data_IF_260017326520
#
_entry.id   IF_260017326520
#
_cell.length_a   1.000
_cell.length_b   1.000
_cell.length_c   1.000
_cell.angle_alpha   90.00
_cell.angle_beta   90.00
_cell.angle_gamma   90.00
#
_symmetry.space_group_name_H-M   'P 1'
#
loop_
_entity.id
_entity.type
_entity.pdbx_description
1 polymer ?
#
# COMPACT_ATOMS: atom_id res chain seq x y z
N UNK A 1 -27.83 23.76 -13.41
CA UNK A 1 -26.81 23.02 -12.72
C UNK A 1 -25.88 21.55 -13.44
N UNK A 2 -25.48 21.43 -14.57
CA UNK A 2 -25.16 20.47 -15.14
C UNK A 2 -23.73 20.67 -15.61
N UNK A 3 -22.82 20.54 -15.36
CA UNK A 3 -21.14 20.85 -15.80
C UNK A 3 -19.82 20.70 -14.94
N UNK A 4 -19.80 20.80 -14.06
CA UNK A 4 -18.81 20.61 -12.74
C UNK A 4 -18.77 18.89 -12.34
N UNK A 5 -19.09 18.08 -12.97
CA UNK A 5 -19.12 16.66 -12.58
C UNK A 5 -18.32 15.68 -13.64
N UNK A 6 -17.94 16.32 -14.72
CA UNK A 6 -17.60 15.60 -16.03
C UNK A 6 -16.10 15.22 -15.81
N UNK A 7 -15.00 16.24 -15.38
CA UNK A 7 -13.50 15.52 -15.02
C UNK A 7 -13.46 14.63 -13.73
N UNK A 8 -14.11 15.08 -12.81
CA UNK A 8 -14.19 13.79 -11.50
C UNK A 8 -14.55 12.48 -12.09
N UNK A 9 -15.73 12.22 -12.99
CA UNK A 9 -16.30 11.19 -13.54
C UNK A 9 -15.29 10.51 -14.35
N UNK A 10 -14.45 11.61 -15.22
CA UNK A 10 -13.23 10.96 -16.23
C UNK A 10 -12.26 10.27 -15.02
N UNK A 11 -11.51 11.19 -14.39
CA UNK A 11 -10.81 9.99 -13.21
C UNK A 11 -10.76 9.11 -12.34
N UNK A 12 -12.42 9.09 -11.54
CA UNK A 12 -12.70 8.09 -11.48
C UNK A 12 -12.96 6.56 -12.32
N UNK A 13 -13.55 6.92 -13.57
CA UNK A 13 -13.97 5.75 -14.34
C UNK A 13 -12.57 5.33 -15.11
N UNK A 14 -11.28 5.99 -14.61
CA UNK A 14 -10.20 5.18 -15.28
C UNK A 14 -9.64 4.32 -14.20
N UNK A 15 -10.54 4.70 -13.00
CA UNK A 15 -10.08 3.55 -11.97
C UNK A 15 -10.60 2.78 -11.25
N UNK A 16 -11.78 2.72 -11.62
CA UNK A 16 -12.96 2.26 -11.14
C UNK A 16 -14.00 1.88 -12.15
N UNK A 17 -14.54 0.41 -11.66
CA UNK A 17 -15.10 0.36 -12.83
C UNK A 17 -16.65 0.66 -12.46
N UNK A 18 -17.63 0.11 -12.97
CA UNK A 18 -19.06 0.85 -13.09
C UNK A 18 -19.59 0.65 -11.69
N UNK A 19 -18.86 -0.47 -10.83
CA UNK A 19 -19.38 -0.90 -9.55
C UNK A 19 -18.78 0.21 -8.11
N UNK A 20 -17.97 0.90 -8.52
CA UNK A 20 -17.03 1.54 -7.78
C UNK A 20 -15.61 0.55 -7.21
N UNK A 21 -15.56 -0.54 -7.97
CA UNK A 21 -14.50 -1.25 -7.56
C UNK A 21 -13.44 -1.08 -8.61
N UNK A 22 -12.36 -1.17 -7.67
CA UNK A 22 -10.47 -1.13 -9.22
C UNK A 22 -10.26 -2.02 -9.94
N UNK A 23 -10.09 -1.14 -10.99
CA UNK A 23 -9.95 -2.28 -12.03
C UNK A 23 -9.37 -3.35 -12.28
N UNK A 24 -9.05 -4.51 -12.66
CA UNK A 24 -8.18 -5.49 -12.77
C UNK A 24 -6.52 -5.11 -13.08
N UNK A 25 -6.90 -4.33 -14.00
CA UNK A 25 -5.51 -3.61 -14.62
C UNK A 25 -4.77 -3.49 -13.89
N UNK A 26 -5.29 -2.52 -12.66
CA UNK A 26 -4.32 -2.04 -11.61
C UNK A 26 -3.42 -2.28 -10.76
N UNK A 27 -3.81 -4.02 -10.39
CA UNK A 27 -3.67 -4.38 -9.68
C UNK A 27 -3.02 -5.96 -9.78
N UNK A 28 -3.90 -6.57 -10.99
CA UNK A 28 -3.04 -8.18 -11.42
C UNK A 28 -2.35 -8.11 -12.50
N UNK A 29 -2.45 -6.75 -13.44
CA UNK A 29 -2.05 -7.07 -14.53
C UNK A 29 -0.48 -6.89 -14.99
N UNK A 30 0.51 -7.98 -15.56
CA UNK A 30 2.14 -7.50 -14.69
C UNK A 30 2.80 -6.32 -15.46
N UNK A 31 1.93 -5.61 -16.71
CA UNK A 31 2.48 -4.17 -17.03
C UNK A 31 2.07 -2.92 -15.99
N UNK A 32 0.70 -3.05 -16.46
CA UNK A 32 -0.45 -1.87 -15.83
C UNK A 32 -0.38 -1.62 -14.08
N UNK A 33 -0.21 -3.01 -13.43
CA UNK A 33 -0.19 -2.99 -11.72
C UNK A 33 0.87 -2.16 -10.96
N UNK A 34 2.06 -1.41 -12.27
CA UNK A 34 3.51 -0.64 -11.57
C UNK A 34 3.66 -1.29 -10.21
N UNK A 35 3.82 -0.64 -9.24
CA UNK A 35 4.44 -1.30 -8.08
C UNK A 35 3.42 -2.01 -7.66
N UNK A 36 2.29 -2.68 -8.01
CA UNK A 36 1.29 -3.21 -7.11
C UNK A 36 1.44 -2.65 -5.69
N UNK A 37 1.28 -1.66 -5.44
CA UNK A 37 1.07 -1.06 -3.87
C UNK A 37 -0.17 -0.74 -3.91
N UNK A 38 -1.53 -0.56 -4.73
CA UNK A 38 -2.66 -0.80 -4.92
C UNK A 38 -3.39 -1.85 -5.36
N UNK A 39 -4.29 -2.52 -4.28
CA UNK A 39 -5.28 -3.95 -4.86
C UNK A 39 -7.07 -3.36 -4.53
N UNK A 40 -7.37 -4.68 -4.52
CA UNK A 40 -8.99 -4.70 -4.20
C UNK A 40 -9.47 -3.57 -2.18
N UNK A 41 -8.21 -2.96 -1.99
CA UNK A 41 -8.41 -2.52 -0.66
C UNK A 41 -9.46 -1.12 -1.04
N UNK A 42 -8.66 -0.61 -2.29
CA UNK A 42 -9.68 0.61 -2.96
C UNK A 42 -11.24 0.29 -3.08
N UNK A 43 -11.54 -0.77 -2.68
CA UNK A 43 -12.91 -1.17 -3.22
C UNK A 43 -13.90 -1.28 -1.86
N UNK A 44 -13.06 -0.80 -1.28
CA UNK A 44 -13.89 -0.93 0.34
C UNK A 44 -13.54 -0.02 1.50
N UNK A 45 -13.84 1.61 1.18
CA UNK A 45 -13.69 2.20 2.24
C UNK A 45 -14.24 3.38 1.68
N UNK A 46 -14.45 4.96 2.67
CA UNK A 46 -14.49 5.88 2.75
C UNK A 46 -13.12 7.05 0.91
N UNK A 47 -13.72 7.49 -0.16
CA UNK A 47 -12.95 8.30 -0.82
C UNK A 47 -12.66 9.60 -0.86
N UNK A 48 -12.08 10.21 -0.53
CA UNK A 48 -11.82 11.39 -0.93
C UNK A 48 -10.97 12.16 -1.81
N UNK A 49 -11.11 12.69 -2.65
CA UNK A 49 -10.90 13.12 -3.98
C UNK A 49 -10.64 14.73 -4.52
N UNK A 50 -9.50 15.06 -4.52
CA UNK A 50 -8.46 16.10 -4.32
C UNK A 50 -9.14 16.70 -6.19
N UNK A 51 -9.94 17.34 -6.34
CA UNK A 51 -10.41 18.25 -7.82
C UNK A 51 -9.65 19.04 -8.71
N UNK A 52 -9.48 19.92 -7.36
CA UNK A 52 -8.63 21.17 -7.35
C UNK A 52 -7.95 21.58 -6.78
N UNK A 53 -6.90 21.55 -6.12
CA UNK A 53 -5.88 22.48 -5.82
C UNK A 53 -4.66 23.39 -6.47
N UNK A 54 -4.70 24.57 -6.50
CA UNK A 54 -3.54 25.36 -6.71
C UNK A 54 -2.94 25.45 -5.72
N UNK A 55 -1.32 24.98 -6.10
CA UNK A 55 -0.23 25.09 -5.33
C UNK A 55 0.58 25.97 -5.65
N UNK A 56 0.10 27.21 -6.33
CA UNK A 56 0.70 28.07 -6.56
C UNK A 56 0.94 29.03 -5.09
N UNK A 57 0.27 28.25 -3.81
CA UNK A 57 0.52 29.26 -3.13
C UNK A 57 1.23 28.74 -2.00
N UNK A 58 2.38 29.16 -1.53
CA UNK A 58 3.33 28.67 -0.47
C UNK A 58 3.34 27.08 -0.13
N UNK A 59 4.31 26.50 -0.39
CA UNK A 59 4.14 25.01 -0.26
C UNK A 59 3.82 24.38 1.27
N UNK A 60 4.78 25.14 2.17
CA UNK A 60 3.71 24.67 3.39
C UNK A 60 2.65 24.90 4.03
N UNK A 61 2.41 26.35 3.66
CA UNK A 61 0.65 26.30 3.42
C UNK A 61 -0.63 25.14 3.03
N UNK A 62 0.24 25.22 1.58
CA UNK A 62 -0.56 24.05 0.90
C UNK A 62 -0.67 22.57 1.20
N UNK A 63 0.99 22.41 1.85
CA UNK A 63 0.84 20.68 2.94
C UNK A 63 0.25 20.81 4.08
N UNK A 64 0.00 22.07 4.71
CA UNK A 64 -0.55 22.36 5.66
C UNK A 64 -1.85 22.11 5.65
N UNK A 65 -2.45 22.50 4.48
CA UNK A 65 -4.27 22.74 4.19
C UNK A 65 -4.29 21.34 3.70
N UNK A 66 -3.59 20.10 2.94
CA UNK A 66 -3.96 19.02 2.40
C UNK A 66 -3.89 17.84 4.52
N UNK A 67 -2.79 18.20 4.77
CA UNK A 67 -2.73 17.61 6.16
C UNK A 67 -3.85 17.79 7.34
N UNK A 68 -4.36 19.11 7.11
CA UNK A 68 -5.57 19.46 7.56
C UNK A 68 -7.24 18.72 7.31
N UNK A 69 -7.07 18.49 5.92
CA UNK A 69 -8.39 17.72 5.42
C UNK A 69 -7.61 16.66 5.37
N UNK A 70 -6.70 15.64 5.29
CA UNK A 70 -6.59 14.24 5.66
C UNK A 70 -6.85 13.67 7.15
N UNK A 71 -6.46 15.06 8.26
CA UNK A 71 -6.89 14.69 9.47
C UNK A 71 -8.33 14.68 9.89
N UNK A 72 -8.98 15.51 9.27
CA UNK A 72 -10.41 15.64 9.09
C UNK A 72 -11.32 14.65 8.63
N UNK A 73 -10.71 13.69 7.88
CA UNK A 73 -11.22 12.50 6.88
C UNK A 73 -11.08 11.52 7.69
N UNK A 74 -10.13 11.26 8.34
CA UNK A 74 -9.35 10.22 9.74
C UNK A 74 -10.62 10.62 10.75
N UNK A 75 -10.62 11.30 11.01
CA UNK A 75 -11.68 11.85 11.72
C UNK A 75 -13.37 11.29 11.59
N UNK A 76 -13.78 11.47 10.59
CA UNK A 76 -14.98 10.79 9.86
C UNK A 76 -15.04 9.64 9.73
N UNK A 77 -13.65 8.77 9.50
CA UNK A 77 -13.36 7.33 8.88
C UNK A 77 -13.03 6.51 9.96
N UNK A 78 -13.51 5.94 11.13
CA UNK A 78 -12.82 4.97 11.92
C UNK A 78 -12.39 3.70 10.93
N UNK A 79 -12.74 3.19 10.13
CA UNK A 79 -12.58 2.22 9.69
C UNK A 79 -10.92 2.61 8.10
N UNK A 80 -10.98 3.92 8.76
CA UNK A 80 -9.74 4.32 7.34
C UNK A 80 -10.35 5.22 6.36
N UNK A 81 -9.31 5.55 5.39
CA UNK A 81 -10.16 6.22 4.24
C UNK A 81 -8.88 6.01 2.99
N UNK A 82 -9.11 6.16 2.05
CA UNK A 82 -8.42 6.64 0.47
C UNK A 82 -8.68 8.44 0.47
N UNK A 83 -7.72 8.75 -0.29
CA UNK A 83 -7.52 9.93 -0.61
C UNK A 83 -7.14 9.85 -2.19
N UNK A 84 -7.43 10.79 -3.02
CA UNK A 84 -6.83 10.68 -4.78
C UNK A 84 -6.82 11.74 -4.90
N UNK A 85 -6.16 11.98 -6.10
CA UNK A 85 -5.23 13.47 -6.68
C UNK A 85 -4.67 12.98 -8.17
N UNK A 86 -5.18 13.86 -8.63
CA UNK A 86 -4.96 13.94 -10.33
C UNK A 86 -3.87 14.99 -10.06
N UNK A 87 -2.37 14.64 -10.55
CA UNK A 87 -1.55 16.04 -10.37
C UNK A 87 -2.00 16.54 -11.66
N UNK A 88 -2.13 16.13 -12.66
CA UNK A 88 -2.28 16.87 -14.08
C UNK A 88 -3.58 17.84 -14.42
N UNK A 89 -4.30 17.51 -13.58
CA UNK A 89 -5.73 18.08 -13.29
C UNK A 89 -5.56 19.84 -13.29
N UNK A 90 -4.04 19.61 -11.88
CA UNK A 90 -3.44 21.23 -11.25
C UNK A 90 -2.70 21.75 -12.23
N UNK A 91 -2.56 20.91 -13.74
CA UNK A 91 -1.97 21.85 -14.34
C UNK A 91 -2.52 22.78 -15.58
N UNK A 92 -4.27 22.35 -15.56
CA UNK A 92 -4.63 23.23 -16.50
C UNK A 92 -5.00 24.48 -15.94
N UNK A 93 -5.17 25.54 -16.68
CA UNK A 93 -4.93 26.82 -16.72
C UNK A 93 -6.90 26.66 -16.29
N UNK A 94 -7.12 27.28 -15.21
CA UNK A 94 -8.41 27.76 -14.51
C UNK A 94 -9.40 27.70 -15.83
N UNK A 95 -9.02 28.58 -16.77
CA UNK A 95 -9.81 29.30 -17.77
C UNK A 95 -9.62 28.86 -18.92
N UNK A 96 -9.98 27.63 -19.11
CA UNK A 96 -10.05 27.09 -20.36
C UNK A 96 -11.81 27.21 -20.58
N UNK A 97 -11.67 28.04 -21.82
CA UNK A 97 -13.02 28.58 -22.18
C UNK A 97 -13.88 27.37 -22.42
N UNK A 98 -15.33 27.09 -22.40
CA UNK A 98 -16.06 26.56 -21.86
C UNK A 98 -16.16 25.65 -24.07
N UNK A 99 -15.69 24.92 -24.46
CA UNK A 99 -15.49 24.01 -25.42
C UNK A 99 -14.01 24.37 -26.41
N UNK A 100 -13.36 24.57 -25.79
CA UNK A 100 -11.99 24.48 -26.41
C UNK A 100 -11.06 23.28 -26.94
N UNK A 101 -11.24 22.53 -27.21
CA UNK A 101 -11.11 21.01 -28.30
C UNK A 101 -9.08 20.97 -27.60
N UNK A 102 -8.51 20.36 -26.99
CA UNK A 102 -7.49 19.69 -26.62
C UNK A 102 -6.62 19.64 -28.11
N UNK A 103 -6.99 19.97 -29.43
CA UNK A 103 -6.25 19.71 -30.48
C UNK A 103 -6.15 21.46 -31.20
N UNK A 104 -6.51 22.40 -30.43
CA UNK A 104 -6.01 23.47 -30.85
C UNK A 104 -4.52 23.73 -30.66
N UNK A 105 -3.81 24.58 -31.66
CA UNK A 105 -2.37 24.48 -31.73
C UNK A 105 -2.21 25.23 -30.67
N UNK A 106 -2.59 26.23 -30.39
CA UNK A 106 -2.22 27.60 -29.51
C UNK A 106 -2.32 27.44 -27.76
N UNK A 107 -2.48 25.62 -27.67
CA UNK A 107 -2.21 24.91 -25.97
C UNK A 107 -1.03 23.96 -26.50
N UNK A 108 -0.91 23.86 -28.09
CA UNK A 108 0.43 22.34 -28.19
C UNK A 108 1.71 23.20 -28.17
N UNK A 109 1.97 24.36 -27.86
CA UNK A 109 3.46 25.00 -27.95
C UNK A 109 3.72 25.63 -26.75
N UNK A 110 3.00 25.31 -25.37
CA UNK A 110 3.76 26.10 -23.73
C UNK A 110 4.85 24.57 -23.92
N UNK A 111 5.73 25.55 -23.95
CA UNK A 111 7.15 25.24 -23.47
C UNK A 111 7.34 23.47 -22.10
N UNK A 112 7.37 22.41 -23.09
CA UNK A 112 7.42 21.19 -22.63
C UNK A 112 8.17 20.79 -21.40
N UNK A 113 9.43 21.87 -21.05
CA UNK A 113 10.36 21.67 -20.43
C UNK A 113 10.21 22.02 -19.32
N UNK A 114 9.13 23.66 -18.97
CA UNK A 114 8.68 24.13 -18.04
C UNK A 114 7.76 23.21 -17.62
N UNK A 115 7.09 22.19 -18.35
CA UNK A 115 5.87 21.84 -17.80
C UNK A 115 6.63 20.55 -17.23
N UNK A 116 7.55 19.60 -17.30
CA UNK A 116 7.81 18.76 -16.64
C UNK A 116 8.89 18.93 -15.75
N UNK A 117 9.34 20.26 -15.31
CA UNK A 117 9.70 20.63 -14.26
C UNK A 117 8.72 21.20 -12.78
N UNK A 118 7.39 21.74 -13.76
CA UNK A 118 6.53 21.66 -12.85
C UNK A 118 5.80 20.45 -12.35
N UNK A 119 5.23 19.61 -13.22
CA UNK A 119 4.94 18.12 -13.28
C UNK A 119 5.85 17.52 -12.24
N UNK A 120 6.90 17.42 -12.11
CA UNK A 120 7.83 16.69 -11.15
C UNK A 120 8.03 17.34 -9.46
N UNK A 121 7.49 19.01 -9.47
CA UNK A 121 7.75 19.62 -8.64
C UNK A 121 6.08 19.32 -7.85
N UNK A 122 5.31 19.20 -8.57
CA UNK A 122 4.00 18.65 -8.04
C UNK A 122 4.13 17.56 -7.71
N UNK A 123 4.54 16.49 -8.61
CA UNK A 123 4.45 15.02 -7.94
C UNK A 123 5.27 14.59 -6.81
N UNK A 124 6.61 15.45 -6.76
CA UNK A 124 7.37 15.59 -5.57
C UNK A 124 6.67 16.25 -4.06
N UNK A 125 5.59 16.78 -4.53
CA UNK A 125 5.00 17.49 -3.44
C UNK A 125 3.94 16.56 -2.85
N UNK A 126 3.22 15.83 -3.83
CA UNK A 126 1.98 14.75 -3.08
C UNK A 126 2.76 13.90 -2.52
N UNK A 127 4.16 13.06 -3.71
CA UNK A 127 4.79 12.41 -2.49
C UNK A 127 5.48 12.35 -1.29
N UNK A 128 5.60 13.97 -0.92
CA UNK A 128 5.96 14.42 0.53
C UNK A 128 5.15 14.20 1.61
N UNK A 129 3.46 14.31 1.04
CA UNK A 129 2.45 14.03 1.72
C UNK A 129 2.11 12.47 1.99
N UNK A 130 2.69 11.05 1.39
CA UNK A 130 2.40 10.07 1.62
C UNK A 130 1.55 9.92 0.43
N UNK A 131 1.52 10.44 -0.87
CA UNK A 131 0.48 9.88 -1.88
C UNK A 131 1.47 9.12 -2.93
N UNK A 132 1.03 7.96 -3.25
CA UNK A 132 1.33 7.00 -4.27
C UNK A 132 0.85 6.75 -5.64
N UNK A 133 1.73 6.79 -6.51
CA UNK A 133 1.16 6.14 -8.21
C UNK A 133 0.02 5.32 -8.01
N UNK A 134 -1.19 5.29 -8.70
CA UNK A 134 -1.88 4.05 -8.52
C UNK A 134 -1.63 3.46 -10.16
N UNK A 135 -0.56 2.14 -10.56
CA UNK A 135 -0.36 1.20 -11.26
C UNK A 135 0.12 2.50 -12.44
N UNK A 136 -0.07 2.52 -13.33
CA UNK A 136 0.48 3.03 -14.34
C UNK A 136 -0.53 4.53 -14.56
N UNK A 137 -1.29 4.91 -14.15
CA UNK A 137 -2.50 6.04 -14.43
C UNK A 137 -1.80 7.30 -13.57
N UNK A 138 -2.37 8.27 -14.49
CA UNK A 138 -1.88 9.67 -13.99
C UNK A 138 -2.09 10.15 -11.98
N UNK A 139 -2.98 8.70 -11.44
CA UNK A 139 -3.65 8.88 -10.42
C UNK A 139 -2.76 8.59 -9.11
N UNK A 140 -2.76 9.75 -7.90
CA UNK A 140 -2.01 9.31 -7.26
C UNK A 140 -3.19 9.06 -5.86
N UNK A 141 -2.93 8.50 -5.00
CA UNK A 141 -3.73 7.35 -3.68
C UNK A 141 -2.71 7.69 -2.48
N UNK A 142 -3.81 8.07 -1.63
CA UNK A 142 -2.91 7.98 -0.26
C UNK A 142 -4.47 7.45 0.81
N UNK A 143 -2.89 6.40 1.77
CA UNK A 143 -3.99 5.65 2.63
C UNK A 143 -3.72 6.05 3.99
N UNK A 144 -5.01 6.39 4.82
CA UNK A 144 -4.99 6.64 5.86
C UNK A 144 -3.95 6.43 7.49
N UNK A 145 -4.22 4.75 6.75
CA UNK A 145 -3.00 4.07 7.45
C UNK A 145 -2.07 3.63 6.87
N UNK A 146 -0.61 4.20 6.68
CA UNK A 146 1.06 3.27 5.86
C UNK A 146 0.52 1.64 6.71
N UNK A 147 0.29 1.41 7.73
CA UNK A 147 -0.09 -0.10 7.96
C UNK A 147 -1.58 -0.94 6.65
N UNK A 148 -2.06 -0.38 5.98
CA UNK A 148 -2.87 -1.03 4.78
C UNK A 148 -1.69 -2.03 4.82
N UNK A 149 -1.45 -3.18 4.87
CA UNK A 149 -0.83 -4.36 4.22
C UNK A 149 -1.15 -3.81 2.69
N UNK A 150 -0.26 -4.00 1.75
CA UNK A 150 -0.58 -4.70 0.37
C UNK A 150 -1.58 -5.91 0.21
N UNK A 151 -2.44 -6.09 -0.57
CA UNK A 151 -3.25 -7.43 -0.79
C UNK A 151 -2.33 -8.26 -0.23
N UNK A 152 -1.46 -8.39 -1.11
CA UNK A 152 -0.28 -9.59 -0.89
C UNK A 152 0.32 -9.87 0.16
N UNK A 153 0.83 -8.67 0.89
CA UNK A 153 1.36 -8.99 2.08
C UNK A 153 0.15 -9.42 3.04
N UNK A 154 -1.38 -9.03 3.09
CA UNK A 154 -2.38 -9.25 4.06
C UNK A 154 -2.58 -10.78 3.73
N UNK A 155 -2.41 -11.62 2.27
CA UNK A 155 -2.40 -13.00 2.36
C UNK A 155 -1.49 -13.50 3.22
N UNK A 156 -0.29 -13.23 2.04
CA UNK A 156 1.09 -14.00 3.43
C UNK A 156 1.03 -13.52 5.02
N UNK A 157 0.60 -12.79 5.26
CA UNK A 157 0.33 -12.18 6.77
C UNK A 157 -0.62 -13.73 7.03
N UNK A 158 -1.52 -13.67 6.39
CA UNK A 158 -3.11 -14.56 6.80
C UNK A 158 -2.36 -16.01 6.66
N UNK A 159 -2.06 -15.99 5.78
CA UNK A 159 -0.94 -17.73 5.49
C UNK A 159 -0.09 -18.13 6.73
N UNK A 160 0.89 -17.34 7.05
CA UNK A 160 1.92 -17.36 8.21
C UNK A 160 1.26 -17.74 9.35
N UNK A 161 0.25 -16.89 9.62
CA UNK A 161 -0.31 -16.92 10.92
C UNK A 161 -1.27 -18.11 10.88
N UNK A 162 -1.92 -18.65 10.00
CA UNK A 162 -2.55 -19.71 9.78
C UNK A 162 -2.30 -21.09 10.03
N UNK A 163 -2.81 -21.45 11.54
CA UNK A 163 -1.98 -23.11 12.33
C UNK A 163 -2.50 -23.96 11.31
N UNK A 164 -3.44 -23.84 10.68
CA UNK A 164 -4.32 -25.09 10.17
C UNK A 164 -3.96 -24.99 8.26
N UNK A 165 -2.94 -24.15 7.99
CA UNK A 165 -2.59 -24.06 6.77
C UNK A 165 -0.88 -24.30 6.45
N UNK A 166 -1.20 -25.86 5.32
CA UNK A 166 0.15 -26.48 5.07
C UNK A 166 1.18 -25.67 5.16
N UNK A 167 2.63 -25.80 5.67
CA UNK A 167 3.83 -24.64 5.53
C UNK A 167 4.21 -25.03 4.05
N UNK A 168 4.07 -25.51 3.41
CA UNK A 168 5.16 -26.27 2.06
C UNK A 168 4.31 -24.91 1.55
N UNK A 169 2.69 -24.94 1.12
CA UNK A 169 1.72 -24.68 0.37
C UNK A 169 2.19 -22.72 1.19
N UNK A 170 2.24 -22.51 2.10
CA UNK A 170 2.37 -21.42 2.76
C UNK A 170 4.11 -20.58 2.13
N UNK A 171 5.14 -21.63 1.88
CA UNK A 171 5.93 -21.40 1.74
C UNK A 171 6.42 -20.79 -0.19
N UNK A 172 5.28 -22.52 -0.79
CA UNK A 172 4.98 -21.70 -2.16
C UNK A 172 4.65 -20.33 -2.57
N UNK A 173 3.74 -19.59 -1.57
CA UNK A 173 2.75 -18.49 -1.81
C UNK A 173 3.84 -17.46 -1.39
N UNK A 174 4.24 -17.84 -0.64
CA UNK A 174 5.82 -16.64 -0.25
C UNK A 174 6.73 -16.47 -1.32
N UNK A 175 7.40 -17.27 -2.07
CA UNK A 175 7.87 -17.21 -2.58
C UNK A 175 7.73 -16.67 -4.24
N UNK A 176 6.34 -16.95 -4.30
CA UNK A 176 5.53 -16.40 -5.34
C UNK A 176 5.52 -15.05 -5.48
N UNK A 177 4.75 -14.66 -4.29
CA UNK A 177 3.98 -12.68 -3.17
C UNK A 177 4.86 -12.11 -3.29
N UNK A 178 6.58 -12.13 -2.24
CA UNK A 178 7.57 -11.71 -2.12
C UNK A 178 8.53 -11.46 -3.14
N UNK A 179 8.96 -10.26 -3.38
CA UNK A 179 10.11 -9.80 -4.16
C UNK A 179 11.87 -10.63 -3.29
N UNK A 180 12.04 -11.15 -4.79
CA UNK A 180 13.09 -12.32 -4.84
C UNK A 180 14.61 -10.90 -3.90
N UNK A 181 14.33 -9.73 -4.03
CA UNK A 181 15.29 -8.61 -3.60
C UNK A 181 14.94 -8.20 -2.47
N UNK A 182 16.23 -8.77 -0.89
CA UNK A 182 15.81 -8.76 0.39
C UNK A 182 15.86 -7.12 0.87
N UNK A 183 16.47 -6.17 -0.08
CA UNK A 183 16.46 -4.61 0.37
C UNK A 183 14.87 -4.18 -0.26
N UNK A 184 14.01 -4.76 -0.46
CA UNK A 184 12.57 -4.34 -0.76
C UNK A 184 11.93 -4.18 0.22
N UNK A 185 11.34 -3.20 0.52
CA UNK A 185 10.60 -2.62 1.95
C UNK A 185 9.44 -3.27 1.99
N UNK A 186 8.88 -4.28 1.27
CA UNK A 186 8.10 -5.53 1.53
C UNK A 186 8.84 -6.20 3.05
N UNK A 187 9.86 -6.42 2.55
CA UNK A 187 10.46 -7.37 4.19
C UNK A 187 10.64 -6.95 5.25
N UNK A 188 10.51 -5.80 5.07
CA UNK A 188 10.26 -4.42 6.45
C UNK A 188 9.11 -4.59 7.08
N UNK A 189 8.01 -4.90 6.77
CA UNK A 189 6.74 -4.83 7.09
C UNK A 189 6.72 -5.33 8.36
N UNK A 190 5.80 -3.93 8.68
CA UNK A 190 5.20 -4.92 10.66
C UNK A 190 4.20 -4.57 10.57
N UNK A 191 3.18 -5.54 10.96
CA UNK A 191 2.00 -5.60 11.50
C UNK A 191 1.41 -5.04 12.42
N UNK A 192 0.57 -4.61 12.45
CA UNK A 192 -0.46 -3.77 13.34
C UNK A 192 -0.40 -4.20 15.22
N UNK A 193 0.06 -5.69 15.51
CA UNK A 193 0.86 -5.71 16.85
C UNK A 193 2.14 -6.22 16.27
N UNK A 194 3.21 -5.10 15.98
CA UNK A 194 4.59 -5.51 15.74
C UNK A 194 5.21 -6.50 14.78
N UNK A 195 4.25 -6.94 14.77
CA UNK A 195 4.99 -8.22 14.36
C UNK A 195 5.71 -8.14 13.08
N UNK A 196 7.26 -8.20 12.77
CA UNK A 196 7.41 -8.64 11.19
C UNK A 196 6.94 -10.57 10.57
N UNK A 197 7.62 -10.21 9.47
CA UNK A 197 7.08 -11.50 9.22
C UNK A 197 7.81 -12.93 9.35
N UNK A 198 9.10 -12.73 10.02
CA UNK A 198 9.45 -13.83 11.13
C UNK A 198 8.54 -14.26 11.98
N UNK A 199 7.90 -12.92 12.86
CA UNK A 199 7.07 -13.47 14.07
C UNK A 199 5.94 -14.22 13.61
N UNK A 200 4.88 -13.94 12.40
CA UNK A 200 3.73 -14.57 11.93
C UNK A 200 4.43 -16.20 11.40
N UNK A 201 5.94 -15.97 11.07
CA UNK A 201 5.58 -17.90 10.55
C UNK A 201 6.42 -18.00 11.87
N UNK A 202 6.58 -17.61 12.84
CA UNK A 202 6.98 -18.36 14.00
C UNK A 202 5.33 -18.41 15.00
N UNK A 203 4.64 -18.05 14.85
CA UNK A 203 3.02 -17.67 15.38
C UNK A 203 2.28 -18.85 14.78
N UNK A 204 2.89 -19.07 13.23
CA UNK A 204 2.14 -20.28 12.70
C UNK A 204 2.95 -21.69 12.73
N UNK A 205 4.01 -21.68 13.38
CA UNK A 205 5.04 -22.79 13.60
C UNK A 205 5.09 -23.43 11.80
N UNK A 206 5.64 -22.55 11.46
CA UNK A 206 5.76 -22.50 10.30
C UNK A 206 7.33 -22.57 9.07
N UNK A 207 8.32 -24.15 9.50
CA UNK A 207 9.64 -24.23 9.78
C UNK A 207 9.84 -24.07 8.60
N UNK A 208 9.81 -24.61 7.39
CA UNK A 208 10.17 -23.74 6.22
C UNK A 208 10.13 -22.58 5.66
N UNK A 209 8.92 -22.19 6.30
CA UNK A 209 8.72 -20.44 6.01
C UNK A 209 9.66 -19.88 6.81
N UNK A 210 9.98 -20.00 8.01
CA UNK A 210 11.27 -19.19 8.94
C UNK A 210 12.50 -19.57 7.96
N UNK A 211 12.99 -21.05 7.72
CA UNK A 211 14.32 -21.07 7.58
C UNK A 211 14.67 -20.29 5.87
N UNK A 212 13.71 -20.10 5.07
CA UNK A 212 13.57 -19.04 3.84
C UNK A 212 13.91 -17.91 4.14
N UNK A 213 12.60 -17.37 5.43
CA UNK A 213 12.96 -15.97 6.03
C UNK A 213 14.36 -15.62 6.12
N UNK A 214 15.01 -16.18 7.00
CA UNK A 214 16.17 -16.36 7.66
C UNK A 214 17.57 -15.95 6.64
N UNK A 215 17.28 -17.04 5.93
CA UNK A 215 18.24 -17.56 4.31
C UNK A 215 18.32 -15.91 4.20
N UNK A 216 16.96 -15.20 3.86
CA UNK A 216 17.61 -13.77 2.68
C UNK A 216 17.37 -12.24 4.08
N UNK A 217 16.66 -12.63 4.90
CA UNK A 217 16.83 -11.84 5.95
C UNK A 217 17.32 -12.13 7.79
N UNK A 218 18.23 -12.63 8.02
CA UNK A 218 18.59 -12.43 9.16
C UNK A 218 18.77 -11.69 10.24
N UNK A 219 18.56 -10.69 10.08
CA UNK A 219 18.02 -9.16 10.95
C UNK A 219 16.92 -9.72 11.22
N UNK A 220 16.20 -9.96 10.90
CA UNK A 220 14.90 -10.13 11.10
C UNK A 220 14.30 -10.92 12.68
N UNK A 221 15.92 -11.83 12.83
CA UNK A 221 15.84 -12.28 14.27
C UNK A 221 15.76 -11.81 15.48
N UNK A 222 16.45 -10.61 15.18
CA UNK A 222 17.22 -9.79 16.80
C UNK A 222 15.56 -8.72 17.12
N UNK A 223 14.60 -8.57 16.15
CA UNK A 223 13.36 -7.62 15.86
C UNK A 223 12.86 -7.93 17.59
N UNK A 224 12.06 -7.11 17.78
CA UNK A 224 11.22 -7.26 19.32
C UNK A 224 9.83 -6.78 18.39
N UNK A 225 8.56 -7.31 18.46
CA UNK A 225 7.20 -6.42 18.02
C UNK A 225 6.85 -5.73 19.53
N UNK A 226 5.66 -5.21 19.60
CA UNK A 226 5.10 -4.40 21.02
C UNK A 226 5.14 -5.07 21.91
N UNK A 227 5.34 -6.10 22.00
CA UNK A 227 5.08 -7.02 23.46
C UNK A 227 6.32 -7.15 24.05
N UNK A 228 7.40 -6.71 23.21
CA UNK A 228 9.25 -7.02 22.88
C UNK A 228 9.39 -8.39 23.30
N UNK A 229 8.73 -9.28 22.57
CA UNK A 229 8.99 -10.72 22.01
C UNK A 229 9.88 -10.82 20.77
N UNK A 230 11.13 -11.30 20.56
CA UNK A 230 11.61 -11.77 19.43
C UNK A 230 10.46 -12.73 18.81
N UNK A 231 10.89 -13.09 17.05
CA UNK A 231 10.43 -14.31 16.63
C UNK A 231 10.32 -15.93 17.55
N UNK A 232 11.67 -15.86 17.84
CA UNK A 232 12.17 -16.65 19.03
C UNK A 232 11.01 -17.16 20.19
N UNK A 233 11.06 -16.01 20.89
CA UNK A 233 10.49 -16.22 21.90
C UNK A 233 8.83 -16.46 21.94
N UNK A 234 8.11 -15.50 20.55
CA UNK A 234 6.92 -15.82 19.99
C UNK A 234 6.67 -17.08 19.68
N UNK A 235 7.52 -18.23 18.67
CA UNK A 235 7.17 -19.24 19.29
C UNK A 235 7.08 -20.08 20.46
N UNK A 236 8.18 -20.15 21.23
CA UNK A 236 7.73 -20.52 22.69
C UNK A 236 6.74 -19.64 23.31
N UNK A 237 6.30 -19.08 23.30
CA UNK A 237 5.16 -18.48 24.49
C UNK A 237 3.47 -19.46 23.17
N UNK A 238 3.60 -19.37 21.76
CA UNK A 238 3.01 -20.32 21.13
C UNK A 238 2.99 -21.54 21.64
N UNK A 239 3.97 -22.25 21.76
CA UNK A 239 4.14 -23.74 21.88
C UNK A 239 3.32 -24.13 23.31
N UNK A 240 4.26 -23.13 24.01
CA UNK A 240 3.65 -22.96 25.64
C UNK A 240 2.02 -22.74 25.90
N UNK A 241 1.52 -22.49 25.23
CA UNK A 241 -0.12 -22.06 25.22
C UNK A 241 -0.84 -23.16 24.74
N UNK A 242 -0.41 -23.68 23.36
CA UNK A 242 -0.44 -25.13 22.47
C UNK A 242 -0.92 -26.40 23.70
N UNK A 243 0.88 -26.10 24.37
CA UNK A 243 0.69 -27.15 25.41
C UNK A 243 -0.18 -27.37 26.97
N UNK A 244 -0.82 -26.00 27.28
CA UNK A 244 -1.62 -25.70 28.44
C UNK A 244 -3.19 -26.07 27.72
N UNK A 245 -3.53 -25.35 26.37
CA UNK A 245 -4.58 -25.39 25.92
C UNK A 245 -4.94 -26.95 24.97
N UNK A 246 -4.50 -28.24 25.25
CA UNK A 246 -4.64 -29.12 24.06
C UNK A 246 -4.61 -29.18 22.72
N UNK A 247 -4.49 -27.36 22.31
CA UNK A 247 -4.35 -27.32 20.66
C UNK A 247 -2.90 -28.10 20.02
N UNK A 248 -3.42 -29.68 19.16
CA UNK A 248 -2.61 -29.83 18.84
C UNK A 248 -1.82 -28.56 17.67
N UNK A 249 -0.40 -29.73 17.62
CA UNK A 249 0.42 -29.15 15.97
C UNK A 249 1.95 -28.25 16.40
N UNK A 250 2.59 -28.59 16.11
CA UNK A 250 4.12 -28.05 16.12
C UNK A 250 5.19 -29.49 16.69
N UNK A 251 6.05 -30.26 16.61
CA UNK A 251 6.72 -31.27 16.89
C UNK A 251 7.85 -30.59 17.35
N UNK A 252 8.64 -31.01 18.36
CA UNK A 252 10.03 -30.40 19.07
C UNK A 252 11.24 -30.34 17.79
N UNK A 253 11.35 -30.87 16.98
CA UNK A 253 12.19 -30.88 15.81
C UNK A 253 12.02 -29.22 15.37
N UNK A 254 10.77 -28.33 14.95
CA UNK A 254 11.05 -27.26 14.71
C UNK A 254 11.48 -25.81 15.04
N UNK A 255 12.20 -26.41 16.27
CA UNK A 255 12.80 -25.61 17.13
C UNK A 255 14.54 -25.62 16.82
N UNK A 256 14.90 -26.50 16.21
CA UNK A 256 16.43 -26.54 15.81
C UNK A 256 16.98 -25.56 14.28
N UNK A 257 16.05 -25.29 13.51
CA UNK A 257 15.75 -24.62 12.55
C UNK A 257 16.34 -23.06 12.71
N UNK A 258 16.14 -22.70 14.31
CA UNK A 258 16.19 -21.27 14.70
C UNK A 258 17.92 -20.98 15.29
N UNK A 259 18.48 -22.14 15.55
CA UNK A 259 19.61 -21.82 16.51
C UNK A 259 20.68 -22.55 15.37
N UNK A 260 21.25 -21.99 14.40
CA UNK A 260 21.90 -22.13 13.40
C UNK A 260 22.20 -20.62 12.94
#
# INVERSE_FOLDING_TARGET
MYGLNKHAGNDAQELFDRYGRLRQDHYQHEINKGTAVWGTELDHSHILLFQKYDAHQEREQGANLVKAILGKAAAHSPSGFFAFVNPLSLLLPVDLPFGASTSDPKYIGRNFRHDNARLKAIESFWRSLGFRRVGRSLLFAYADSPTQTPQFMRKICMGLCDKLKDDKACLAQLVIDMPANPQDPSWSYISPTGNSILHLAASGCKPACIEYIVSIKPELLNMRNRNGYTPRETLQNTMDFCRETGCIYGTPDDIKSLSG
#
